data_IF_770026035254
#
_entry.id   IF_770026035254
#
_cell.length_a   1.000
_cell.length_b   1.000
_cell.length_c   1.000
_cell.angle_alpha   90.00
_cell.angle_beta   90.00
_cell.angle_gamma   90.00
#
_symmetry.space_group_name_H-M   'P 1'
#
loop_
_entity.id
_entity.type
_entity.pdbx_description
1 polymer ?
#
# COMPACT_ATOMS: atom_id res chain seq x y z
N UNK A 1 -23.24 60.03 75.85
CA UNK A 1 -22.46 60.79 74.84
C UNK A 1 -21.65 59.64 74.19
N UNK A 2 -21.84 59.18 73.31
CA UNK A 2 -21.25 57.90 72.42
C UNK A 2 -20.93 58.62 71.59
N UNK A 3 -19.47 58.20 71.12
CA UNK A 3 -19.48 58.04 69.33
C UNK A 3 -19.59 56.89 68.77
N UNK A 4 -19.49 56.95 67.98
CA UNK A 4 -19.88 56.11 66.84
C UNK A 4 -18.43 55.60 66.13
N UNK A 5 -18.32 54.66 65.94
CA UNK A 5 -16.98 53.84 65.37
C UNK A 5 -17.12 53.17 63.47
N UNK A 6 -16.81 54.30 62.92
CA UNK A 6 -16.51 53.61 61.58
C UNK A 6 -15.42 52.79 61.30
N UNK A 7 -16.32 51.52 60.67
CA UNK A 7 -15.16 50.47 60.37
C UNK A 7 -15.05 50.17 58.67
N UNK A 8 -14.14 50.60 58.85
CA UNK A 8 -13.49 50.94 57.01
C UNK A 8 -13.30 49.25 56.52
N UNK A 9 -13.91 48.56 55.93
CA UNK A 9 -13.87 47.30 55.25
C UNK A 9 -13.29 47.37 53.86
N UNK A 10 -11.68 47.38 54.08
CA UNK A 10 -10.74 47.12 52.97
C UNK A 10 -11.63 45.86 51.66
N UNK A 11 -11.65 45.97 50.59
CA UNK A 11 -11.27 45.09 49.40
C UNK A 11 -11.27 45.08 49.21
N UNK A 12 -10.18 43.55 48.63
CA UNK A 12 -8.77 43.05 48.26
C UNK A 12 -9.26 42.97 46.78
N UNK A 13 -9.21 43.70 46.24
CA UNK A 13 -9.26 43.39 44.46
C UNK A 13 -8.16 42.36 43.94
N UNK A 14 -8.36 40.96 44.06
CA UNK A 14 -7.52 39.70 43.43
C UNK A 14 -7.36 39.63 41.94
N UNK A 15 -6.70 40.88 41.41
CA UNK A 15 -6.27 40.46 39.93
C UNK A 15 -5.70 39.35 39.56
N UNK A 16 -6.47 38.58 38.76
CA UNK A 16 -6.04 37.30 38.04
C UNK A 16 -5.28 37.55 36.83
N UNK A 17 -4.40 37.90 37.37
CA UNK A 17 -3.25 37.59 35.55
C UNK A 17 -3.34 36.28 35.37
N UNK A 18 -4.24 36.39 33.82
CA UNK A 18 -4.28 35.61 32.74
C UNK A 18 -2.64 35.52 32.48
N UNK A 19 -2.25 34.41 32.65
CA UNK A 19 -0.58 34.35 31.45
C UNK A 19 -1.07 34.19 30.39
N UNK A 20 -1.30 34.72 29.28
CA UNK A 20 -0.74 34.50 27.78
C UNK A 20 -0.02 33.85 27.31
N UNK A 21 0.47 32.64 27.87
CA UNK A 21 1.07 31.96 27.08
C UNK A 21 1.55 32.21 25.37
N UNK A 22 2.49 32.82 25.03
CA UNK A 22 2.47 33.15 23.68
C UNK A 22 2.49 31.67 22.89
N UNK A 23 1.57 31.67 22.07
CA UNK A 23 1.01 30.33 21.18
C UNK A 23 2.41 30.76 19.94
N UNK A 24 3.11 29.68 20.55
CA UNK A 24 4.52 29.39 19.81
C UNK A 24 4.15 29.27 18.15
N UNK A 25 4.25 30.06 17.65
CA UNK A 25 3.48 29.15 15.94
C UNK A 25 4.07 27.79 16.34
N UNK A 26 3.38 26.71 16.18
CA UNK A 26 3.68 25.20 15.94
C UNK A 26 4.75 25.30 14.82
N UNK A 27 5.81 24.88 14.18
CA UNK A 27 5.76 24.22 12.98
C UNK A 27 5.14 23.65 12.14
N UNK A 28 4.92 23.35 11.27
CA UNK A 28 4.12 22.53 10.50
C UNK A 28 5.03 21.57 9.73
N UNK A 29 4.71 20.12 9.75
CA UNK A 29 5.41 18.86 9.37
C UNK A 29 4.78 18.64 7.52
N UNK A 30 5.64 18.70 6.99
CA UNK A 30 5.31 18.51 5.02
C UNK A 30 5.73 17.31 4.59
N UNK A 31 4.74 16.57 4.19
CA UNK A 31 5.01 15.29 3.98
C UNK A 31 4.42 15.23 2.33
N UNK A 32 6.08 15.21 1.49
CA UNK A 32 5.85 15.35 0.09
C UNK A 32 5.28 14.08 -0.09
N UNK A 33 3.84 14.08 -1.05
CA UNK A 33 3.54 12.74 -1.60
C UNK A 33 3.45 13.01 -3.00
N UNK A 34 3.99 11.64 -3.66
CA UNK A 34 3.99 11.53 -5.45
C UNK A 34 3.30 10.30 -5.65
N UNK A 35 2.33 10.41 -6.64
CA UNK A 35 1.56 9.27 -7.05
C UNK A 35 0.86 9.38 -8.54
N UNK A 36 0.69 8.45 -8.86
CA UNK A 36 -0.31 8.54 -10.72
C UNK A 36 -1.33 8.92 -10.59
N UNK A 37 -2.02 9.68 -9.74
CA UNK A 37 -3.59 10.04 -9.67
C UNK A 37 -4.24 9.84 -11.30
N UNK A 38 -4.04 10.50 -11.94
CA UNK A 38 -4.67 10.70 -13.36
C UNK A 38 -4.38 9.41 -13.81
N UNK A 39 -3.75 8.51 -13.83
CA UNK A 39 -3.49 7.28 -14.18
C UNK A 39 -4.30 6.01 -13.84
N UNK A 40 -4.32 6.09 -12.29
CA UNK A 40 -5.03 4.73 -11.99
C UNK A 40 -5.71 5.44 -10.43
N UNK A 41 -6.99 6.47 -11.00
CA UNK A 41 -7.81 7.11 -10.16
C UNK A 41 -8.52 5.90 -9.09
N UNK A 42 -8.74 5.03 -9.39
CA UNK A 42 -9.63 3.49 -9.23
C UNK A 42 -8.97 3.34 -7.86
N UNK A 43 -7.72 3.29 -7.53
CA UNK A 43 -7.00 2.55 -6.26
C UNK A 43 -6.44 4.27 -5.97
N UNK A 44 -5.90 5.53 -6.20
CA UNK A 44 -5.62 6.41 -5.73
C UNK A 44 -6.26 7.75 -5.03
N UNK A 45 -8.06 7.42 -5.47
CA UNK A 45 -8.76 8.08 -4.99
C UNK A 45 -9.73 7.77 -3.66
N UNK A 46 -9.31 6.76 -3.22
CA UNK A 46 -9.38 5.62 -1.78
C UNK A 46 -8.09 6.41 -1.49
N UNK A 47 -7.16 5.83 -1.48
CA UNK A 47 -5.52 6.21 -1.00
C UNK A 47 -5.57 7.50 -0.45
N UNK A 48 -6.11 8.75 -0.78
CA UNK A 48 -5.97 9.62 -0.89
C UNK A 48 -7.11 10.30 -0.02
N UNK A 49 -8.36 9.92 -0.02
CA UNK A 49 -8.78 9.53 1.38
C UNK A 49 -8.76 9.00 2.87
N UNK A 50 -7.82 7.80 2.28
CA UNK A 50 -7.18 7.62 3.75
C UNK A 50 -6.23 8.07 4.03
N UNK A 51 -5.15 8.78 3.49
CA UNK A 51 -4.57 9.76 4.27
C UNK A 51 -5.00 11.09 4.73
N UNK A 52 -5.83 11.41 3.87
CA UNK A 52 -6.91 12.52 4.70
C UNK A 52 -7.31 12.30 5.61
N UNK A 53 -8.01 11.24 6.03
CA UNK A 53 -8.74 10.43 7.57
C UNK A 53 -7.89 10.76 8.84
N UNK A 54 -6.15 9.91 8.17
CA UNK A 54 -5.09 9.88 9.29
C UNK A 54 -5.03 11.19 9.28
N UNK A 55 -4.49 12.20 8.57
CA UNK A 55 -4.30 13.44 8.66
C UNK A 55 -5.23 14.02 9.49
N UNK A 56 -6.12 14.29 9.28
CA UNK A 56 -7.15 14.66 10.28
C UNK A 56 -7.12 14.40 11.48
N UNK A 57 -7.14 12.96 11.52
CA UNK A 57 -7.62 12.61 13.21
C UNK A 57 -5.98 12.97 13.79
N UNK A 58 -4.51 12.68 13.39
CA UNK A 58 -3.60 12.87 14.06
C UNK A 58 -3.63 14.45 14.11
N UNK A 59 -3.94 15.06 13.65
CA UNK A 59 -4.09 16.85 13.72
C UNK A 59 -5.11 17.16 15.02
N UNK A 60 -5.92 16.40 14.79
CA UNK A 60 -7.00 16.50 15.84
C UNK A 60 -6.33 16.59 17.35
N UNK A 61 -5.50 15.31 17.50
CA UNK A 61 -5.03 14.75 18.81
C UNK A 61 -3.82 15.51 18.85
N UNK A 62 -3.45 16.86 18.25
CA UNK A 62 -2.91 17.83 18.73
C UNK A 62 -1.14 17.44 17.77
N UNK A 63 -1.64 16.77 17.00
CA UNK A 63 0.09 16.56 15.50
C UNK A 63 1.13 15.79 16.05
N UNK A 64 2.04 15.87 15.63
CA UNK A 64 3.36 15.00 15.67
C UNK A 64 4.14 15.99 16.82
N UNK A 65 4.40 15.58 17.77
CA UNK A 65 5.57 16.36 19.13
C UNK A 65 4.95 18.11 18.61
N UNK A 66 3.43 18.37 18.66
CA UNK A 66 3.06 19.19 19.33
C UNK A 66 3.37 20.66 17.54
N UNK A 67 3.36 19.71 16.26
CA UNK A 67 3.41 19.84 14.80
C UNK A 67 2.22 19.31 13.85
N UNK A 68 1.36 20.13 13.61
CA UNK A 68 0.16 19.48 12.72
C UNK A 68 1.56 19.14 11.51
N UNK A 69 0.26 17.88 10.87
CA UNK A 69 0.76 17.34 9.31
C UNK A 69 -0.12 18.50 8.41
N UNK A 70 0.64 18.39 7.40
CA UNK A 70 0.51 19.76 5.94
C UNK A 70 0.65 18.23 4.93
N UNK A 71 -0.01 18.15 4.12
CA UNK A 71 0.33 16.68 2.85
C UNK A 71 0.14 17.49 1.71
N UNK A 72 1.10 17.75 0.95
CA UNK A 72 1.29 18.21 -0.24
C UNK A 72 1.52 16.96 -1.02
N UNK A 73 0.41 16.95 -2.60
CA UNK A 73 0.32 15.37 -2.93
C UNK A 73 0.83 15.76 -4.12
N UNK A 74 1.67 15.40 -5.23
CA UNK A 74 1.66 15.70 -6.73
C UNK A 74 1.29 14.34 -7.73
N UNK A 75 1.17 14.38 -8.89
CA UNK A 75 1.06 13.60 -9.85
C UNK A 75 2.33 13.42 -10.67
N UNK A 76 2.59 12.19 -10.73
CA UNK A 76 4.07 12.07 -11.94
C UNK A 76 3.58 11.43 -12.91
N UNK A 77 2.19 11.75 -13.57
CA UNK A 77 1.76 11.35 -14.68
C UNK A 77 2.58 10.03 -15.38
N UNK A 78 1.99 9.18 -14.07
CA UNK A 78 3.21 7.56 -14.31
C UNK A 78 3.87 7.45 -15.24
N UNK A 79 5.12 8.87 -15.18
CA UNK A 79 6.08 8.40 -15.49
C UNK A 79 7.52 8.68 -14.77
N UNK A 80 8.54 7.94 -14.74
CA UNK A 80 9.39 7.92 -13.51
C UNK A 80 10.67 9.57 -13.62
N UNK A 81 10.10 9.37 -14.70
CA UNK A 81 11.07 11.11 -15.60
C UNK A 81 10.51 12.62 -14.43
N UNK A 82 9.03 12.44 -14.90
CA UNK A 82 8.24 13.26 -14.21
C UNK A 82 8.46 12.92 -12.24
N UNK A 83 7.96 11.61 -12.19
CA UNK A 83 8.58 11.15 -10.39
C UNK A 83 9.84 11.89 -9.48
N UNK A 84 10.79 12.23 -10.55
CA UNK A 84 12.08 13.05 -10.36
C UNK A 84 11.89 14.11 -10.51
N UNK A 85 11.21 14.69 -11.28
CA UNK A 85 11.29 16.16 -11.47
C UNK A 85 10.04 16.88 -10.16
N UNK A 86 8.93 16.21 -10.11
CA UNK A 86 8.17 16.41 -8.61
C UNK A 86 8.46 15.98 -7.71
N UNK A 87 9.43 15.10 -7.37
CA UNK A 87 10.33 14.86 -6.00
C UNK A 87 11.56 15.92 -5.99
N UNK A 88 12.03 16.72 -6.79
CA UNK A 88 13.15 17.44 -6.70
C UNK A 88 12.15 18.87 -6.41
N UNK A 89 11.18 19.08 -7.13
CA UNK A 89 10.29 20.07 -6.30
C UNK A 89 9.80 20.19 -5.30
N UNK A 90 9.26 19.15 -4.42
CA UNK A 90 8.69 19.24 -3.42
C UNK A 90 9.99 19.02 -2.27
N UNK A 91 11.13 18.74 -2.93
CA UNK A 91 12.39 18.77 -2.18
C UNK A 91 12.99 20.16 -2.15
N UNK A 92 12.97 20.76 -3.22
CA UNK A 92 13.58 21.90 -3.03
C UNK A 92 12.92 23.48 -3.15
N UNK A 93 11.70 22.97 -3.74
CA UNK A 93 10.96 24.62 -3.15
C UNK A 93 9.73 24.02 -2.32
N UNK A 94 8.81 23.02 -2.50
CA UNK A 94 8.23 23.13 -1.15
C UNK A 94 8.73 22.59 0.55
N UNK A 95 9.63 22.60 0.71
CA UNK A 95 11.14 22.38 1.61
C UNK A 95 9.93 20.65 2.21
N UNK A 96 9.85 20.18 1.61
CA UNK A 96 8.83 19.09 2.38
C UNK A 96 9.76 17.99 3.47
N UNK A 97 9.86 17.68 4.52
CA UNK A 97 10.22 17.00 5.54
C UNK A 97 10.39 15.42 5.05
N UNK A 98 9.86 15.15 4.08
CA UNK A 98 9.97 13.33 3.91
C UNK A 98 9.12 13.63 2.27
N UNK A 99 9.52 12.67 1.69
CA UNK A 99 8.90 11.87 0.53
C UNK A 99 8.11 10.95 0.32
N UNK A 100 6.66 10.38 0.33
CA UNK A 100 6.32 9.20 0.36
C UNK A 100 5.18 9.24 -0.97
N UNK A 101 4.50 7.56 -1.38
CA UNK A 101 3.71 7.89 -2.20
C UNK A 101 4.59 6.82 -3.36
N UNK A 102 3.99 7.40 -4.47
CA UNK A 102 4.51 5.85 -5.41
C UNK A 102 3.65 5.05 -5.25
N UNK A 103 2.64 4.65 -6.80
CA UNK A 103 2.15 3.25 -7.21
C UNK A 103 2.69 2.82 -8.09
N UNK A 104 2.93 3.02 -9.13
CA UNK A 104 3.49 2.18 -10.27
C UNK A 104 5.26 1.87 -10.00
N UNK A 105 5.55 0.98 -9.83
CA UNK A 105 6.69 0.17 -9.37
C UNK A 105 8.30 0.92 -10.12
N UNK A 106 8.09 1.03 -11.28
CA UNK A 106 9.01 1.95 -12.27
C UNK A 106 9.38 3.43 -11.69
N UNK A 107 8.37 4.15 -11.30
CA UNK A 107 8.27 5.42 -10.69
C UNK A 107 8.78 5.72 -9.34
N UNK A 108 7.83 4.62 -8.59
CA UNK A 108 9.07 3.94 -6.98
C UNK A 108 10.15 3.78 -6.79
N UNK A 109 10.91 2.84 -8.28
CA UNK A 109 12.50 2.68 -8.22
C UNK A 109 13.37 3.91 -8.56
N UNK A 110 12.22 4.79 -9.87
CA UNK A 110 13.00 6.19 -9.53
C UNK A 110 12.99 7.06 -8.57
N UNK A 111 12.55 6.91 -8.20
CA UNK A 111 12.29 7.91 -6.07
C UNK A 111 12.80 7.57 -4.67
N UNK A 112 12.98 6.38 -5.55
CA UNK A 112 14.29 5.44 -4.89
C UNK A 112 15.55 5.90 -4.82
N UNK A 113 16.12 5.70 -6.73
CA UNK A 113 17.45 6.18 -6.96
C UNK A 113 17.51 7.66 -6.46
N UNK A 114 16.55 8.90 -6.75
CA UNK A 114 16.40 10.28 -6.38
C UNK A 114 16.79 10.52 -4.39
N UNK A 115 16.02 9.48 -3.81
CA UNK A 115 15.95 9.12 -2.03
C UNK A 115 17.81 9.24 -2.02
N UNK A 116 17.91 7.80 -2.93
CA UNK A 116 19.55 7.64 -2.70
C UNK A 116 20.58 8.45 -2.81
N UNK A 117 20.34 9.25 -4.01
CA UNK A 117 21.60 10.29 -4.41
C UNK A 117 21.45 11.88 -3.17
N UNK A 118 20.17 12.00 -3.01
CA UNK A 118 19.57 13.03 -2.44
C UNK A 118 19.84 12.84 -0.89
N UNK A 119 20.19 11.91 -0.45
CA UNK A 119 20.06 11.13 0.98
C UNK A 119 18.70 12.17 1.70
N UNK A 120 17.76 11.41 0.99
CA UNK A 120 16.07 12.19 1.34
C UNK A 120 15.37 10.99 1.85
N UNK A 121 14.57 10.83 3.11
CA UNK A 121 13.80 9.98 3.06
C UNK A 121 12.63 9.69 2.47
N UNK A 122 12.23 8.31 1.92
CA UNK A 122 10.91 8.17 1.36
C UNK A 122 10.78 6.89 1.86
N UNK A 123 9.28 7.12 1.52
CA UNK A 123 8.40 6.28 2.45
C UNK A 123 7.57 5.80 1.30
N UNK A 124 8.03 4.56 0.54
CA UNK A 124 7.76 3.75 -0.68
C UNK A 124 5.55 2.91 0.04
N UNK A 125 4.65 3.90 -0.81
CA UNK A 125 3.29 2.90 -0.16
C UNK A 125 3.24 1.83 -0.85
N UNK A 126 2.67 1.75 -2.04
CA UNK A 126 2.05 1.23 -3.05
C UNK A 126 2.94 0.35 -4.30
N UNK A 127 4.32 1.07 -4.77
CA UNK A 127 5.08 0.02 -5.42
C UNK A 127 5.64 -1.10 -5.23
N UNK A 128 5.27 -2.45 -6.06
CA UNK A 128 5.03 -3.89 -5.37
C UNK A 128 6.50 -4.19 -5.65
N UNK A 129 7.38 -4.21 -6.61
CA UNK A 129 8.61 -4.59 -6.92
C UNK A 129 9.49 -4.88 -6.04
N UNK A 130 10.50 -5.79 -5.48
CA UNK A 130 11.33 -6.55 -5.13
C UNK A 130 12.12 -5.63 -4.92
N UNK A 131 12.45 -4.98 -5.97
CA UNK A 131 13.67 -4.22 -6.22
C UNK A 131 13.72 -2.75 -4.89
N UNK A 132 12.29 -2.24 -4.84
CA UNK A 132 12.68 -1.40 -3.77
C UNK A 132 13.11 -1.18 -2.83
N UNK A 133 12.96 -2.67 -1.71
CA UNK A 133 13.62 -2.70 -0.45
C UNK A 133 15.30 -3.66 -0.72
N UNK A 134 15.21 -4.61 -2.12
CA UNK A 134 16.12 -5.34 -2.91
C UNK A 134 17.60 -4.39 -3.37
N UNK A 135 17.39 -5.05 -4.89
CA UNK A 135 18.50 -4.26 -5.71
C UNK A 135 18.60 -2.75 -5.46
N UNK A 136 17.14 -1.53 -5.55
CA UNK A 136 17.57 -0.51 -5.16
C UNK A 136 17.83 -0.25 -3.57
N UNK A 137 17.37 -1.13 -3.01
CA UNK A 137 17.06 -1.39 -1.93
C UNK A 137 18.84 0.25 -0.81
N UNK A 138 18.14 1.14 -0.40
CA UNK A 138 19.02 1.71 0.64
C UNK A 138 18.47 2.38 1.62
N UNK A 139 19.67 2.54 2.70
CA UNK A 139 18.79 3.33 4.14
C UNK A 139 17.88 4.43 4.16
N UNK A 140 17.68 5.09 2.96
CA UNK A 140 16.81 6.08 3.22
C UNK A 140 15.42 5.92 2.60
N UNK A 141 15.13 4.83 2.09
CA UNK A 141 13.89 4.15 1.51
C UNK A 141 13.22 3.02 2.43
N UNK A 142 12.47 2.98 2.62
CA UNK A 142 11.20 2.32 3.39
C UNK A 142 10.20 1.56 2.95
N UNK A 143 9.81 0.47 2.62
CA UNK A 143 8.04 0.28 2.03
C UNK A 143 7.00 -0.21 2.91
N UNK A 144 5.81 0.29 2.52
CA UNK A 144 4.68 -0.19 3.69
C UNK A 144 3.98 -1.48 3.02
N UNK A 145 3.74 -1.53 1.65
CA UNK A 145 2.74 -2.74 1.32
C UNK A 145 3.98 -3.66 1.00
N UNK A 146 3.29 -5.13 1.21
CA UNK A 146 4.15 -6.23 0.66
C UNK A 146 4.36 -6.63 -0.59
N UNK A 147 5.82 -6.81 -0.93
CA UNK A 147 6.28 -6.65 -2.10
C UNK A 147 5.84 -7.93 -2.93
N UNK A 148 6.10 -8.16 -4.21
CA UNK A 148 5.84 -9.36 -5.08
C UNK A 148 5.83 -10.78 -4.75
N UNK A 149 7.55 -10.59 -4.07
CA UNK A 149 7.47 -11.88 -3.80
C UNK A 149 7.07 -12.55 -2.06
N UNK A 150 6.73 -11.49 -1.09
CA UNK A 150 5.94 -11.72 0.04
C UNK A 150 3.96 -12.54 -0.67
N UNK A 151 3.62 -11.38 -1.81
CA UNK A 151 2.20 -11.97 -2.28
C UNK A 151 2.34 -13.33 -2.93
N UNK A 152 3.45 -13.47 -3.63
CA UNK A 152 3.55 -14.72 -4.28
C UNK A 152 3.52 -15.79 -2.89
N UNK A 153 4.13 -15.51 -2.31
CA UNK A 153 4.97 -16.44 -0.92
C UNK A 153 3.69 -17.04 -0.45
N UNK A 154 2.49 -15.97 0.13
CA UNK A 154 1.38 -15.59 0.34
C UNK A 154 0.34 -16.70 -0.78
N UNK A 155 0.36 -16.92 -1.61
CA UNK A 155 -0.53 -17.44 -2.77
C UNK A 155 0.13 -18.78 -2.99
N UNK A 156 0.87 -18.99 -2.97
CA UNK A 156 1.80 -20.44 -3.71
C UNK A 156 1.22 -21.80 -3.17
N UNK A 157 1.30 -21.58 -1.32
CA UNK A 157 0.71 -22.68 -0.86
C UNK A 157 -0.99 -23.07 -1.04
N UNK A 158 -1.53 -22.33 -2.04
CA UNK A 158 -2.78 -22.31 -1.96
C UNK A 158 -2.64 -23.05 -3.70
N UNK A 159 -1.96 -22.20 -4.20
CA UNK A 159 -1.79 -22.49 -5.67
C UNK A 159 -0.95 -24.13 -6.14
N UNK A 160 0.17 -24.45 -4.91
CA UNK A 160 0.37 -25.98 -4.86
C UNK A 160 -0.43 -26.85 -4.71
N UNK A 161 -1.61 -26.87 -3.62
CA UNK A 161 -2.82 -27.59 -3.72
C UNK A 161 -3.61 -27.66 -4.59
N UNK A 162 -3.46 -27.14 -5.93
CA UNK A 162 -4.24 -27.24 -6.76
C UNK A 162 -3.43 -28.49 -7.94
N UNK A 163 -2.75 -29.33 -7.26
CA UNK A 163 -1.63 -29.91 -8.55
C UNK A 163 -1.82 -29.69 -9.87
N UNK A 164 -1.79 -28.51 -10.36
CA UNK A 164 -1.96 -28.52 -11.83
C UNK A 164 -0.25 -27.86 -12.29
N UNK A 165 0.26 -28.56 -12.96
CA UNK A 165 1.07 -28.78 -13.83
C UNK A 165 1.70 -28.01 -14.93
N UNK A 166 0.59 -27.55 -15.43
CA UNK A 166 0.63 -26.79 -16.88
C UNK A 166 0.34 -25.21 -16.72
N UNK A 167 1.12 -24.18 -16.27
CA UNK A 167 0.93 -22.96 -16.19
C UNK A 167 1.19 -22.09 -16.78
N UNK A 168 0.24 -21.09 -17.23
CA UNK A 168 0.42 -20.33 -17.90
C UNK A 168 0.45 -18.61 -17.50
N UNK A 169 1.00 -18.01 -17.73
CA UNK A 169 1.22 -16.32 -16.47
C UNK A 169 1.09 -15.38 -17.84
N UNK A 170 -0.15 -14.55 -17.22
CA UNK A 170 -0.32 -13.07 -17.85
C UNK A 170 -0.15 -12.15 -17.37
N UNK A 171 0.25 -10.78 -17.17
CA UNK A 171 1.29 -9.79 -16.65
C UNK A 171 1.66 -8.36 -17.77
N UNK A 172 1.07 -7.16 -16.91
CA UNK A 172 1.72 -5.84 -17.31
C UNK A 172 3.00 -5.90 -17.62
N UNK A 173 3.71 -5.68 -18.93
CA UNK A 173 5.11 -5.79 -19.45
C UNK A 173 6.05 -4.46 -18.91
N UNK A 174 6.37 -4.29 -17.47
CA UNK A 174 6.90 -3.74 -17.15
C UNK A 174 6.97 -4.04 -15.62
N UNK A 175 7.83 -3.38 -14.48
CA UNK A 175 8.67 -3.83 -13.63
C UNK A 175 7.86 -4.84 -12.77
N UNK A 176 6.61 -4.03 -12.05
CA UNK A 176 5.91 -5.34 -11.46
C UNK A 176 5.59 -6.55 -11.44
N UNK A 177 5.06 -6.20 -12.53
CA UNK A 177 4.73 -7.73 -13.73
C UNK A 177 5.80 -8.50 -13.56
N UNK A 178 6.99 -7.92 -13.91
CA UNK A 178 8.25 -8.65 -14.46
C UNK A 178 8.56 -9.61 -12.94
N UNK A 179 8.44 -8.65 -12.13
CA UNK A 179 8.74 -9.09 -10.64
C UNK A 179 7.80 -10.38 -10.20
N UNK A 180 6.50 -9.85 -10.29
CA UNK A 180 5.66 -11.02 -9.72
C UNK A 180 5.71 -12.19 -10.27
N UNK A 181 5.75 -12.31 -11.59
CA UNK A 181 5.87 -13.47 -12.13
C UNK A 181 7.28 -14.50 -12.01
N UNK A 182 8.04 -13.54 -11.49
CA UNK A 182 9.19 -13.97 -11.63
C UNK A 182 9.41 -14.94 -9.69
N UNK A 183 9.09 -14.01 -9.00
CA UNK A 183 8.53 -14.56 -7.52
C UNK A 183 7.50 -15.56 -7.91
N UNK A 184 5.96 -15.73 -8.29
CA UNK A 184 5.91 -17.23 -8.69
C UNK A 184 6.23 -18.18 -9.14
N UNK A 185 7.19 -17.94 -10.19
CA UNK A 185 7.61 -19.17 -10.69
C UNK A 185 8.53 -19.64 -10.39
N UNK A 186 9.46 -18.75 -9.34
CA UNK A 186 10.45 -19.52 -8.37
C UNK A 186 9.57 -20.17 -7.45
N UNK A 187 8.95 -19.51 -6.36
CA UNK A 187 8.06 -20.36 -5.44
C UNK A 187 7.65 -21.37 -5.73
N UNK A 188 6.35 -21.77 -6.49
CA UNK A 188 5.87 -22.70 -7.33
C UNK A 188 6.52 -23.77 -7.57
N UNK A 189 7.68 -23.58 -8.26
CA UNK A 189 8.97 -24.44 -9.03
C UNK A 189 9.16 -25.44 -7.49
N UNK A 190 9.63 -24.30 -6.37
CA UNK A 190 10.55 -24.99 -5.00
C UNK A 190 9.31 -25.87 -4.49
N UNK A 191 7.89 -25.29 -4.12
CA UNK A 191 6.39 -25.97 -3.93
C UNK A 191 6.41 -27.30 -4.83
N UNK A 192 6.25 -27.28 -6.31
CA UNK A 192 6.06 -28.17 -7.07
C UNK A 192 6.92 -28.40 -8.10
N UNK A 193 8.26 -29.04 -8.03
CA UNK A 193 8.97 -29.13 -9.08
C UNK A 193 8.66 -29.51 -10.77
N UNK A 194 7.92 -30.43 -10.58
CA UNK A 194 7.10 -31.00 -11.85
C UNK A 194 6.35 -29.96 -12.73
N UNK A 195 6.31 -28.28 -12.46
CA UNK A 195 5.33 -27.39 -13.04
C UNK A 195 6.37 -26.97 -14.30
N UNK A 196 5.42 -27.05 -15.45
CA UNK A 196 6.09 -26.28 -16.31
C UNK A 196 5.02 -25.58 -17.03
N UNK A 197 5.60 -23.89 -17.16
CA UNK A 197 4.99 -22.53 -17.47
C UNK A 197 4.96 -22.89 -19.11
N UNK A 198 3.55 -23.05 -19.60
CA UNK A 198 4.21 -23.38 -21.06
C UNK A 198 3.05 -22.15 -21.74
N UNK A 199 3.06 -20.93 -21.28
CA UNK A 199 2.82 -19.63 -22.44
C UNK A 199 2.87 -18.63 -21.01
N UNK A 200 3.29 -17.38 -21.80
CA UNK A 200 3.44 -16.28 -21.28
C UNK A 200 2.99 -15.12 -21.83
N UNK A 201 2.22 -14.08 -21.31
CA UNK A 201 1.54 -13.00 -21.80
C UNK A 201 2.49 -12.14 -21.69
N UNK A 202 3.06 -11.36 -21.71
CA UNK A 202 3.74 -9.69 -21.42
C UNK A 202 2.88 -8.74 -22.33
N UNK A 203 1.88 -8.11 -21.83
CA UNK A 203 0.86 -7.00 -22.40
C UNK A 203 1.10 -5.45 -21.91
N UNK A 204 0.93 -4.55 -22.99
CA UNK A 204 1.78 -3.29 -22.58
C UNK A 204 0.76 -2.97 -21.46
N UNK A 205 1.19 -1.74 -20.79
CA UNK A 205 0.29 -1.29 -19.19
C UNK A 205 -0.52 -0.45 -20.17
N UNK A 206 -1.93 -0.87 -19.52
CA UNK A 206 -3.32 0.26 -19.73
C UNK A 206 -3.59 -0.10 -21.40
N UNK A 207 -2.98 -0.81 -22.09
CA UNK A 207 -3.42 -1.19 -23.22
C UNK A 207 -3.61 -3.17 -23.88
N UNK A 208 -4.06 -3.70 -22.64
CA UNK A 208 -4.12 -5.17 -22.92
C UNK A 208 -5.28 -5.43 -24.55
N UNK A 209 -4.31 -6.11 -25.38
CA UNK A 209 -5.47 -6.64 -26.58
C UNK A 209 -5.68 -8.29 -26.31
N UNK A 210 -7.14 -7.63 -25.21
CA UNK A 210 -7.87 -9.31 -24.54
C UNK A 210 -7.88 -10.07 -24.96
N UNK A 211 -8.55 -10.28 -26.67
CA UNK A 211 -9.01 -10.86 -27.86
C UNK A 211 -7.41 -12.08 -27.68
N UNK A 212 -6.51 -11.27 -28.36
CA UNK A 212 -5.29 -11.71 -28.47
C UNK A 212 -4.54 -12.89 -27.79
N UNK A 213 -4.55 -12.06 -25.93
CA UNK A 213 -3.77 -12.90 -24.83
C UNK A 213 -4.53 -13.88 -24.62
N UNK A 214 -6.45 -13.97 -24.51
CA UNK A 214 -7.22 -15.30 -24.10
C UNK A 214 -7.02 -16.28 -25.47
N UNK A 215 -6.83 -15.75 -26.44
CA UNK A 215 -6.50 -16.41 -27.48
C UNK A 215 -5.45 -17.74 -27.72
N UNK A 216 -4.13 -17.12 -27.19
CA UNK A 216 -3.11 -17.52 -27.08
C UNK A 216 -3.05 -18.52 -25.74
N UNK A 217 -3.32 -18.00 -24.70
CA UNK A 217 -4.08 -18.26 -23.70
C UNK A 217 -3.94 -20.20 -23.44
N UNK A 218 -5.54 -19.39 -24.55
CA UNK A 218 -6.52 -20.94 -24.74
C UNK A 218 -5.89 -22.40 -25.61
N UNK A 219 -4.75 -21.51 -26.58
CA UNK A 219 -4.17 -22.81 -27.67
C UNK A 219 -3.09 -23.26 -26.89
N UNK A 220 -2.74 -22.62 -25.80
CA UNK A 220 -1.45 -23.11 -25.06
C UNK A 220 -2.05 -23.96 -24.22
N UNK A 221 -3.59 -24.31 -23.53
CA UNK A 221 -3.92 -25.40 -23.31
C UNK A 221 -3.29 -25.42 -21.41
N UNK A 222 -3.36 -24.51 -20.85
CA UNK A 222 -2.98 -24.78 -19.22
C UNK A 222 -3.74 -25.14 -18.63
N UNK A 223 -3.60 -25.45 -17.27
CA UNK A 223 -4.48 -26.17 -16.50
C UNK A 223 -4.90 -25.16 -15.06
N UNK A 224 -3.82 -24.15 -15.22
CA UNK A 224 -4.01 -23.16 -14.53
C UNK A 224 -3.33 -21.83 -15.01
N UNK A 225 -4.07 -20.58 -14.77
CA UNK A 225 -3.43 -19.49 -15.29
C UNK A 225 -3.04 -18.45 -13.64
N UNK A 226 -1.78 -17.86 -14.20
CA UNK A 226 -1.36 -17.14 -12.66
C UNK A 226 -1.04 -15.76 -13.36
N UNK A 227 -2.37 -14.73 -13.06
CA UNK A 227 -2.92 -13.41 -13.30
C UNK A 227 -2.17 -12.12 -12.64
N UNK A 228 -1.81 -11.50 -13.28
CA UNK A 228 -1.00 -9.71 -12.41
C UNK A 228 -1.54 -8.96 -13.08
N UNK A 229 -2.46 -9.10 -14.21
CA UNK A 229 -3.30 -7.69 -14.49
C UNK A 229 -4.05 -6.69 -13.60
N UNK A 230 -4.14 -5.67 -13.79
CA UNK A 230 -5.19 -4.81 -12.43
C UNK A 230 -5.74 -3.75 -13.61
N UNK A 231 -6.26 -3.52 -12.84
CA UNK A 231 -7.25 -1.78 -13.05
C UNK A 231 -8.29 -2.32 -14.56
N UNK A 232 -8.11 -1.63 -15.70
CA UNK A 232 -8.56 -1.90 -16.63
C UNK A 232 -8.45 -2.54 -17.39
N UNK A 233 -7.27 -3.40 -17.44
CA UNK A 233 -6.50 -4.62 -18.18
C UNK A 233 -7.04 -5.52 -17.45
N UNK A 234 -7.25 -6.00 -16.43
CA UNK A 234 -7.91 -6.89 -15.60
C UNK A 234 -9.34 -7.32 -16.42
N UNK A 235 -10.03 -5.94 -16.32
CA UNK A 235 -11.29 -5.93 -16.65
C UNK A 235 -12.00 -6.18 -17.72
N UNK A 236 -10.82 -6.26 -18.81
CA UNK A 236 -10.81 -6.39 -20.46
C UNK A 236 -11.07 -7.61 -20.16
N UNK A 237 -9.58 -8.40 -19.84
CA UNK A 237 -9.03 -9.66 -19.99
C UNK A 237 -10.28 -10.85 -18.79
N UNK A 238 -10.96 -10.71 -17.58
CA UNK A 238 -11.88 -11.12 -17.49
C UNK A 238 -12.98 -10.98 -18.50
N UNK A 239 -13.37 -10.30 -18.93
CA UNK A 239 -14.67 -10.07 -19.69
C UNK A 239 -14.42 -10.51 -21.10
N UNK A 240 -13.25 -10.39 -21.49
CA UNK A 240 -13.30 -11.34 -22.82
C UNK A 240 -13.03 -13.20 -22.72
N UNK A 241 -12.56 -13.42 -21.51
CA UNK A 241 -12.07 -14.69 -21.12
C UNK A 241 -13.13 -15.62 -20.50
N UNK A 242 -14.39 -14.59 -19.85
CA UNK A 242 -15.73 -15.15 -19.64
C UNK A 242 -16.63 -15.81 -21.08
N UNK A 243 -16.11 -14.36 -21.70
CA UNK A 243 -17.15 -14.40 -23.39
C UNK A 243 -16.34 -15.74 -23.61
N UNK A 244 -15.08 -15.97 -23.92
CA UNK A 244 -14.88 -17.28 -24.78
C UNK A 244 -14.25 -18.42 -23.88
N UNK A 245 -15.03 -18.38 -22.45
CA UNK A 245 -15.02 -19.29 -21.84
C UNK A 245 -13.58 -20.01 -21.26
N UNK A 246 -12.52 -19.46 -21.47
CA UNK A 246 -11.06 -19.36 -21.06
C UNK A 246 -11.44 -19.95 -19.36
N UNK A 247 -11.75 -19.83 -18.71
CA UNK A 247 -11.70 -19.96 -17.31
C UNK A 247 -12.78 -21.23 -17.07
N UNK A 248 -13.78 -22.04 -17.90
CA UNK A 248 -13.96 -22.90 -17.18
C UNK A 248 -13.67 -23.85 -16.40
N UNK A 249 -12.27 -24.61 -17.47
CA UNK A 249 -11.80 -25.72 -16.69
C UNK A 249 -10.26 -25.25 -16.53
N UNK A 250 -10.35 -24.12 -15.82
CA UNK A 250 -9.09 -23.75 -15.39
C UNK A 250 -8.79 -23.11 -13.97
N UNK A 251 -7.87 -23.57 -13.46
CA UNK A 251 -7.61 -22.71 -12.33
C UNK A 251 -7.18 -21.11 -12.35
N UNK A 252 -7.46 -20.00 -11.84
CA UNK A 252 -6.62 -19.01 -11.63
C UNK A 252 -6.28 -18.64 -9.84
N UNK A 253 -5.15 -18.16 -10.04
CA UNK A 253 -4.26 -17.55 -9.15
C UNK A 253 -4.17 -16.00 -10.07
N UNK A 254 -4.40 -15.50 -8.75
CA UNK A 254 -4.50 -13.86 -9.44
C UNK A 254 -4.12 -13.03 -7.70
N UNK A 255 -2.30 -12.34 -8.53
CA UNK A 255 -2.60 -10.82 -7.60
C UNK A 255 -3.76 -9.45 -7.83
N UNK A 256 -3.84 -8.84 -6.31
CA UNK A 256 -4.70 -7.81 -6.40
C UNK A 256 -6.11 -8.31 -7.14
N UNK A 257 -6.47 -9.25 -7.22
CA UNK A 257 -7.81 -9.52 -7.95
C UNK A 257 -8.54 -9.15 -7.32
N UNK A 258 -8.68 -9.42 -5.57
CA UNK A 258 -9.69 -9.83 -4.66
C UNK A 258 -9.85 -8.13 -4.30
N UNK A 259 -9.20 -7.04 -4.48
CA UNK A 259 -9.04 -5.69 -4.14
C UNK A 259 -10.42 -4.98 -4.49
N UNK A 260 -11.62 -4.27 -4.48
CA UNK A 260 -12.80 -4.07 -4.31
C UNK A 260 -12.19 -2.81 -5.65
N UNK A 261 -11.25 -1.93 -5.54
CA UNK A 261 -10.68 -0.99 -6.91
C UNK A 261 -11.06 -2.30 -7.85
N UNK A 262 -10.88 -3.01 -8.06
CA UNK A 262 -10.83 -3.67 -9.25
C UNK A 262 -12.03 -5.00 -9.46
N UNK A 263 -12.93 -5.63 -8.25
CA UNK A 263 -13.73 -6.39 -8.48
C UNK A 263 -15.16 -5.70 -8.60
N UNK A 264 -15.32 -4.29 -7.92
CA UNK A 264 -16.80 -3.52 -8.04
C UNK A 264 -16.62 -2.86 -9.58
N UNK A 265 -15.79 -3.01 -10.75
CA UNK A 265 -15.93 -2.73 -11.87
C UNK A 265 -16.32 -3.52 -12.36
N UNK A 266 -16.57 -5.39 -12.10
CA UNK A 266 -16.84 -6.07 -12.75
C UNK A 266 -18.04 -6.65 -12.87
N UNK A 267 -18.92 -6.29 -11.12
CA UNK A 267 -20.30 -6.47 -11.23
C UNK A 267 -20.58 -7.94 -11.17
N UNK A 268 -21.62 -8.20 -12.56
CA UNK A 268 -22.06 -9.47 -12.45
C UNK A 268 -20.78 -10.43 -13.47
N UNK A 269 -19.96 -9.59 -13.98
CA UNK A 269 -18.95 -10.43 -14.18
C UNK A 269 -17.77 -10.64 -13.55
N UNK A 270 -17.83 -10.50 -12.38
CA UNK A 270 -16.50 -11.04 -11.42
C UNK A 270 -16.65 -12.06 -11.25
N UNK A 271 -15.41 -13.13 -11.02
CA UNK A 271 -15.15 -14.16 -11.41
C UNK A 271 -15.41 -15.20 -10.19
N UNK A 272 -15.91 -16.32 -10.72
CA UNK A 272 -15.75 -17.35 -9.02
C UNK A 272 -14.52 -17.94 -9.09
N UNK A 273 -14.43 -18.35 -7.81
CA UNK A 273 -12.70 -19.54 -7.62
C UNK A 273 -11.84 -19.01 -7.94
N UNK A 274 -11.90 -17.97 -8.31
CA UNK A 274 -10.20 -17.37 -8.37
C UNK A 274 -9.30 -17.40 -6.79
N UNK A 275 -8.43 -17.69 -6.92
CA UNK A 275 -7.49 -17.85 -5.45
C UNK A 275 -6.75 -16.55 -5.69
N UNK A 276 -6.80 -15.49 -4.83
CA UNK A 276 -6.68 -14.26 -4.84
C UNK A 276 -5.56 -13.19 -3.88
N UNK A 277 -5.65 -12.01 -3.66
CA UNK A 277 -4.79 -11.49 -3.09
C UNK A 277 -6.44 -10.24 -2.70
N UNK A 278 -6.68 -9.57 -1.81
CA UNK A 278 -7.55 -8.93 -1.94
C UNK A 278 -7.65 -8.66 -0.55
N UNK A 279 -9.05 -7.51 -0.33
CA UNK A 279 -9.44 -6.40 0.48
C UNK A 279 -10.67 -7.03 1.13
N UNK A 280 -11.35 -8.03 1.39
CA UNK A 280 -12.77 -8.59 2.21
C UNK A 280 -12.91 -7.58 3.42
N UNK A 281 -13.21 -6.53 3.37
CA UNK A 281 -13.82 -5.32 3.90
C UNK A 281 -14.80 -4.90 5.00
N UNK A 282 -16.12 -5.64 4.57
CA UNK A 282 -16.98 -6.28 4.78
C UNK A 282 -17.33 -7.35 6.47
N UNK A 283 -16.16 -8.07 6.15
CA UNK A 283 -16.01 -9.09 6.98
C UNK A 283 -14.61 -9.21 7.82
N UNK A 284 -13.96 -8.05 8.09
CA UNK A 284 -12.90 -8.06 8.95
C UNK A 284 -13.46 -7.26 10.61
N UNK A 285 -13.35 -8.19 11.34
CA UNK A 285 -14.13 -7.80 12.61
C UNK A 285 -12.77 -7.64 13.61
N UNK A 286 -12.01 -6.96 13.38
CA UNK A 286 -10.79 -6.83 14.50
C UNK A 286 -11.61 -5.24 14.98
N UNK A 287 -11.18 -5.41 16.15
CA UNK A 287 -11.19 -4.00 16.52
C UNK A 287 -10.64 -2.69 15.51
N UNK A 288 -9.58 -2.94 15.64
CA UNK A 288 -8.80 -2.12 14.79
C UNK A 288 -9.44 -1.51 13.05
N UNK A 289 -9.80 -2.29 12.82
CA UNK A 289 -10.51 -2.28 11.12
C UNK A 289 -11.68 -1.37 11.25
N UNK A 290 -12.71 -2.04 12.27
CA UNK A 290 -13.71 -2.15 12.60
C UNK A 290 -13.95 0.25 12.74
N UNK A 291 -12.48 0.48 13.60
CA UNK A 291 -12.37 2.16 13.96
C UNK A 291 -12.75 2.74 13.24
N UNK A 292 -11.35 1.84 11.85
CA UNK A 292 -10.90 2.58 10.59
C UNK A 292 -12.25 3.04 9.74
N UNK A 293 -12.84 1.63 10.09
CA UNK A 293 -14.16 1.66 8.80
C UNK A 293 -15.26 2.53 9.08
N UNK A 294 -15.54 2.92 10.14
CA UNK A 294 -16.56 3.39 10.83
C UNK A 294 -16.32 4.82 10.73
N UNK A 295 -14.73 5.30 11.03
CA UNK A 295 -14.53 6.81 10.69
C UNK A 295 -14.25 6.76 9.30
N UNK A 296 -14.02 6.12 8.40
CA UNK A 296 -13.81 6.35 6.83
C UNK A 296 -15.36 6.66 6.01
N UNK A 297 -16.53 5.70 6.87
CA UNK A 297 -17.80 5.69 6.29
C UNK A 297 -18.35 7.20 6.81
N UNK A 298 -18.21 7.91 7.96
CA UNK A 298 -18.37 9.10 8.70
C UNK A 298 -18.07 9.64 7.73
N UNK A 299 -17.01 9.59 7.38
CA UNK A 299 -16.43 11.21 6.95
C UNK A 299 -16.38 11.28 5.41
N UNK A 300 -16.85 10.18 4.77
CA UNK A 300 -16.59 9.98 3.00
C UNK A 300 -18.17 9.53 2.51
N UNK A 301 -18.86 9.07 3.56
CA UNK A 301 -20.32 8.56 2.69
C UNK A 301 -20.00 7.40 1.85
N UNK A 302 -19.02 6.75 2.06
CA UNK A 302 -18.38 5.63 1.30
C UNK A 302 -17.99 4.81 2.04
N UNK A 303 -17.33 2.86 1.47
CA UNK A 303 -16.92 2.31 1.84
C UNK A 303 -15.60 2.45 2.10
N UNK A 304 -14.14 1.69 2.78
CA UNK A 304 -13.07 1.58 2.57
C UNK A 304 -12.59 0.90 1.42
N UNK A 305 -11.58 1.05 0.42
CA UNK A 305 -11.36 0.01 -0.31
C UNK A 305 -9.68 -0.23 0.14
N UNK A 306 -8.45 -0.88 -0.53
CA UNK A 306 -7.34 -1.43 0.11
C UNK A 306 -6.46 -0.07 -0.29
N UNK A 307 -6.84 0.70 -1.25
CA UNK A 307 -6.13 2.19 -1.23
C UNK A 307 -6.25 3.03 -0.05
N UNK A 308 -7.33 2.89 0.74
CA UNK A 308 -7.83 3.46 2.15
C UNK A 308 -6.60 2.99 2.88
N UNK A 309 -6.93 2.10 3.15
CA UNK A 309 -6.38 1.38 4.04
C UNK A 309 -4.52 1.57 4.25
N UNK A 310 -4.29 1.59 2.86
CA UNK A 310 -2.71 1.73 2.41
C UNK A 310 -2.38 3.07 2.76
N UNK A 311 -3.12 4.44 2.13
CA UNK A 311 -2.73 5.56 2.40
C UNK A 311 -2.90 6.13 3.71
N UNK A 312 -3.54 5.23 4.91
CA UNK A 312 -4.07 5.98 6.26
C UNK A 312 -3.15 5.31 6.49
N UNK A 313 -2.20 4.02 6.47
CA UNK A 313 -1.56 3.48 7.39
C UNK A 313 -0.13 3.74 7.01
N UNK A 314 0.39 4.86 5.71
CA UNK A 314 1.80 5.15 5.49
C UNK A 314 1.65 6.47 6.26
N UNK A 315 0.55 7.14 6.14
CA UNK A 315 0.37 8.46 6.76
C UNK A 315 0.42 8.13 8.64
N UNK A 316 -0.29 7.63 9.41
CA UNK A 316 0.18 6.47 10.46
C UNK A 316 1.91 6.38 10.62
N UNK A 317 2.38 5.57 9.81
CA UNK A 317 3.97 5.06 9.81
C UNK A 317 4.78 6.56 9.70
N UNK A 318 4.50 7.10 9.02
CA UNK A 318 5.12 8.72 8.66
C UNK A 318 5.04 9.44 10.45
N UNK A 319 3.76 9.39 10.68
CA UNK A 319 3.78 10.02 12.20
C UNK A 319 4.38 9.39 13.19
N UNK A 320 3.98 7.99 13.22
CA UNK A 320 5.10 7.32 13.81
C UNK A 320 7.02 7.06 13.94
N UNK A 321 7.25 7.15 12.90
CA UNK A 321 8.46 7.18 12.49
C UNK A 321 8.97 8.42 13.26
N UNK A 322 8.80 9.63 12.69
CA UNK A 322 9.08 11.67 13.06
C UNK A 322 8.41 11.67 14.20
N UNK A 323 7.52 10.86 15.17
CA UNK A 323 7.61 11.11 17.06
C UNK A 323 8.61 10.68 17.42
N UNK A 324 9.15 9.48 16.82
CA UNK A 324 10.00 8.45 17.58
C UNK A 324 11.76 9.31 17.29
N UNK A 325 11.59 10.25 16.41
CA UNK A 325 12.88 10.56 15.86
C UNK A 325 13.35 12.02 16.46
N UNK A 326 12.19 12.71 16.62
CA UNK A 326 11.99 13.91 17.02
C UNK A 326 12.89 14.79 16.01
N UNK A 327 12.34 14.57 15.10
CA UNK A 327 13.35 15.05 13.64
C UNK A 327 12.53 14.91 12.41
N UNK A 328 12.68 15.80 11.65
CA UNK A 328 12.32 15.82 10.28
C UNK A 328 13.98 15.60 9.39
N UNK A 329 15.28 14.70 10.05
CA UNK A 329 16.68 14.93 9.23
C UNK A 329 16.21 13.48 9.60
N UNK A 330 16.81 13.00 8.04
CA UNK A 330 16.54 11.86 6.94
C UNK A 330 17.33 10.94 7.80
N UNK A 331 18.40 10.91 8.27
CA UNK A 331 19.36 9.98 8.84
C UNK A 331 18.94 9.51 10.20
N UNK A 332 18.18 10.24 11.11
CA UNK A 332 17.31 10.04 11.87
C UNK A 332 16.07 9.66 11.73
N UNK A 333 14.99 10.07 10.45
CA UNK A 333 14.39 9.56 10.53
C UNK A 333 14.53 7.59 10.00
N UNK A 334 15.43 7.35 8.79
CA UNK A 334 15.76 5.91 8.27
C UNK A 334 16.23 5.44 9.56
N UNK A 335 16.47 5.85 10.74
CA UNK A 335 17.83 5.30 12.06
C UNK A 335 16.22 4.76 13.08
N UNK A 336 15.22 5.83 13.19
CA UNK A 336 14.02 5.38 13.75
C UNK A 336 12.77 4.77 13.12
N UNK A 337 13.23 4.64 11.85
CA UNK A 337 12.29 3.66 11.15
C UNK A 337 12.79 2.22 11.41
N UNK A 338 14.26 2.05 11.53
CA UNK A 338 14.01 0.35 11.55
C UNK A 338 13.44 -0.26 13.26
N UNK A 339 12.98 -1.26 13.00
CA UNK A 339 11.97 -2.07 13.89
C UNK A 339 10.87 -0.96 14.43
N UNK A 340 10.60 -0.20 13.79
CA UNK A 340 9.28 0.88 14.05
C UNK A 340 8.17 0.00 14.00
N UNK A 341 7.33 0.05 15.49
CA UNK A 341 5.97 -0.32 15.16
C UNK A 341 5.02 0.31 15.05
N UNK A 342 3.95 -0.18 14.33
CA UNK A 342 2.78 0.88 13.87
C UNK A 342 1.67 0.09 14.03
N UNK A 343 0.55 0.69 14.17
CA UNK A 343 -1.06 0.30 14.52
C UNK A 343 -1.82 0.78 13.21
N UNK A 344 -2.03 -0.04 12.61
CA UNK A 344 -2.97 0.29 11.01
C UNK A 344 -4.00 -0.80 11.26
N UNK A 345 -5.12 -0.28 10.12
CA UNK A 345 -6.14 -1.02 10.39
C UNK A 345 -6.50 -2.57 10.20
N UNK A 346 -4.96 -3.08 9.67
CA UNK A 346 -4.92 -4.49 9.36
C UNK A 346 -3.91 -5.25 10.73
N UNK A 347 -3.83 -4.30 11.64
CA UNK A 347 -3.02 -4.43 13.19
C UNK A 347 -1.96 -4.14 12.77
N UNK A 348 -1.00 -4.43 13.93
CA UNK A 348 0.09 -4.19 14.30
C UNK A 348 1.27 -4.42 13.44
N UNK A 349 2.33 -3.44 12.75
CA UNK A 349 2.60 -3.70 11.63
C UNK A 349 4.59 -3.57 12.23
N UNK A 350 5.69 -4.06 11.51
CA UNK A 350 7.14 -3.79 12.18
C UNK A 350 7.75 -3.37 10.44
N UNK A 351 8.62 -2.42 10.72
CA UNK A 351 9.26 -2.52 9.75
C UNK A 351 10.68 -2.96 9.75
N UNK A 352 11.24 -3.87 9.41
CA UNK A 352 12.27 -4.61 9.22
C UNK A 352 13.69 -3.79 9.17
N UNK A 353 14.40 -4.16 10.20
CA UNK A 353 15.88 -3.61 10.14
C UNK A 353 17.01 -4.11 9.08
N UNK A 354 16.45 -5.44 8.23
CA UNK A 354 17.05 -6.41 7.65
C UNK A 354 17.18 -5.47 5.73
N UNK A 355 16.18 -5.27 5.63
CA UNK A 355 15.37 -4.59 4.26
C UNK A 355 14.38 -3.51 4.11
N UNK A 356 14.20 -2.47 5.27
CA UNK A 356 13.24 -1.58 5.31
C UNK A 356 12.20 -1.98 4.96
N UNK A 357 11.56 -3.26 4.94
CA UNK A 357 9.93 -3.64 4.41
C UNK A 357 9.47 -3.67 5.63
N UNK A 358 7.98 -3.44 5.45
CA UNK A 358 6.75 -3.38 7.04
C UNK A 358 6.65 -4.82 6.49
N UNK A 359 6.18 -5.68 8.06
CA UNK A 359 5.60 -6.87 8.14
C UNK A 359 3.90 -6.71 7.80
N UNK A 360 3.63 -6.12 6.77
CA UNK A 360 1.93 -5.89 6.64
C UNK A 360 1.96 -6.92 6.07
N UNK A 361 0.64 -8.16 5.86
CA UNK A 361 0.53 -9.01 5.48
C UNK A 361 -0.55 -9.05 4.00
N UNK A 362 -1.61 -9.37 3.97
CA UNK A 362 -2.62 -9.39 2.84
C UNK A 362 -3.45 -10.57 3.61
N UNK A 363 -4.72 -10.40 2.88
CA UNK A 363 -5.88 -11.35 2.75
C UNK A 363 -5.50 -12.20 1.19
N UNK A 364 -5.52 -13.81 2.01
CA UNK A 364 -5.72 -14.71 0.56
C UNK A 364 -7.23 -15.08 0.68
N UNK A 365 -7.79 -15.42 -0.37
CA UNK A 365 -8.67 -16.12 -0.04
C UNK A 365 -9.66 -16.25 -1.71
N UNK A 366 -11.00 -16.82 -1.89
CA UNK A 366 -11.33 -16.87 -3.04
C UNK A 366 -12.85 -16.16 -3.64
N UNK A 367 -12.51 -15.88 -5.08
CA UNK A 367 -13.23 -14.57 -5.60
C UNK A 367 -14.85 -15.56 -5.65
N UNK A 368 -16.44 -14.68 -5.36
CA UNK A 368 -17.39 -15.37 -5.84
C UNK A 368 -17.75 -14.07 -6.12
N UNK A 369 -19.23 -14.46 -7.20
CA UNK A 369 -20.01 -13.15 -7.72
C UNK A 369 -21.51 -13.54 -6.76
N UNK A 370 -21.50 -13.05 -5.56
CA UNK A 370 -22.97 -12.57 -5.04
C UNK A 370 -23.94 -11.47 -5.72
N UNK A 371 -24.98 -11.79 -5.94
CA UNK A 371 -26.08 -10.60 -6.20
C UNK A 371 -25.85 -9.68 -7.51
N UNK A 372 -24.68 -9.90 -8.75
CA UNK A 372 -24.00 -9.30 -9.42
C UNK A 372 -22.76 -8.05 -8.91
N UNK A 373 -22.51 -8.83 -7.32
CA UNK A 373 -21.28 -8.13 -7.13
C UNK A 373 -20.02 -9.06 -6.62
N UNK A 374 -18.69 -8.55 -7.61
CA UNK A 374 -17.72 -9.12 -6.97
C UNK A 374 -17.46 -9.45 -5.34
N UNK A 375 -17.05 -10.24 -4.79
CA UNK A 375 -17.02 -10.48 -3.07
C UNK A 375 -15.53 -11.64 -3.04
N UNK A 376 -14.63 -11.56 -2.35
CA UNK A 376 -13.80 -12.39 -1.71
C UNK A 376 -15.05 -13.13 -0.58
N UNK A 377 -14.33 -14.66 -0.53
CA UNK A 377 -15.33 -15.37 0.26
C UNK A 377 -13.69 -16.49 1.03
N UNK A 378 -14.14 -17.02 1.64
CA UNK A 378 -12.97 -18.36 2.29
C UNK A 378 -11.31 -17.12 2.55
N UNK A 379 -11.34 -16.47 3.01
CA UNK A 379 -10.23 -15.68 3.00
C UNK A 379 -10.05 -15.38 4.50
N UNK A 380 -8.58 -15.55 4.61
CA UNK A 380 -7.56 -15.66 5.70
C UNK A 380 -6.76 -14.34 5.65
N UNK A 381 -6.58 -13.41 6.52
CA UNK A 381 -5.52 -12.89 6.60
C UNK A 381 -3.58 -13.54 7.08
N UNK A 382 -2.89 -13.28 6.05
CA UNK A 382 -1.41 -14.01 6.16
C UNK A 382 -0.98 -12.75 6.80
N UNK A 383 -0.35 -12.90 8.24
CA UNK A 383 0.55 -12.11 8.31
C UNK A 383 1.86 -12.21 7.77
N UNK A 384 2.17 -10.53 7.32
CA UNK A 384 3.71 -10.66 7.22
C UNK A 384 4.88 -10.30 7.76
N UNK A 385 4.81 -10.33 8.87
CA UNK A 385 5.57 -10.94 10.32
C UNK A 385 6.11 -12.60 9.88
N UNK A 386 5.53 -13.56 9.32
CA UNK A 386 5.18 -14.45 9.37
C UNK A 386 6.45 -14.92 8.64
N UNK A 387 7.79 -15.63 8.85
CA UNK A 387 9.06 -15.69 7.98
C UNK A 387 8.72 -16.73 6.82
N UNK A 388 7.66 -17.24 6.85
CA UNK A 388 7.31 -18.31 5.52
C UNK A 388 6.88 -17.51 4.37
N UNK A 389 6.83 -15.92 4.70
CA UNK A 389 5.99 -14.99 3.58
C UNK A 389 6.78 -14.54 3.07
N UNK A 390 8.04 -14.46 4.17
CA UNK A 390 9.51 -13.48 4.20
C UNK A 390 10.91 -13.87 3.30
N UNK A 391 11.48 -13.00 2.37
CA UNK A 391 12.91 -13.87 1.76
C UNK A 391 13.58 -14.12 3.15
N UNK A 392 14.59 -15.18 2.33
CA UNK A 392 15.47 -15.17 3.66
C UNK A 392 16.41 -14.26 3.45
N UNK A 393 16.98 -14.36 4.77
CA UNK A 393 18.36 -13.24 5.00
C UNK A 393 19.59 -13.46 3.65
N UNK A 394 19.80 -14.46 3.52
CA UNK A 394 20.36 -14.91 2.06
C UNK A 394 19.92 -13.93 1.07
N UNK A 395 18.63 -14.37 0.20
CA UNK A 395 18.27 -13.53 -0.83
C UNK A 395 18.16 -12.22 -0.87
N UNK A 396 17.73 -11.49 0.94
CA UNK A 396 17.92 -10.19 0.73
C UNK A 396 19.64 -9.64 0.63
N UNK A 397 20.45 -10.34 0.93
CA UNK A 397 21.88 -10.10 1.07
C UNK A 397 22.41 -10.23 -0.66
N UNK A 398 21.87 -11.25 -0.95
CA UNK A 398 22.57 -11.57 -2.23
C UNK A 398 21.48 -10.90 -3.44
N UNK A 399 20.55 -9.99 -3.24
CA UNK A 399 19.79 -9.14 -3.46
C UNK A 399 20.10 -7.66 -3.58
N UNK A 400 20.70 -7.33 -2.19
CA UNK A 400 20.97 -5.66 -1.67
C UNK A 400 22.96 -5.17 -2.51
N UNK A 401 22.41 -4.18 -2.79
CA UNK A 401 23.73 -3.81 -3.47
C UNK A 401 24.57 -2.96 -2.17
N UNK A 402 24.19 -2.65 -1.33
CA UNK A 402 24.93 -2.43 -0.08
C UNK A 402 25.30 -3.03 1.09
#
# INVERSE_FOLDING_TARGET
>A
MNPLRLAFSAAAVATLATALVPAHAQGVIKIGEINSYKAQPAFLEPYKKGMELAVDEINAAGGVNGKKIELISRDDNANPGDAVRVAEELVSREKVDMLAGTFLSNTGLAVTDFAKQKKFFFLAGEPLTDKITWQGGNQYTFRLRPGTYMQAAMLVPEAAKLKKKRWAVVYPNYEYGQSAVAAFKQLLKAAQPDVEFVAEQATPLGKVDAGSVVQALADAKPDAIFNVLFGADLSKFVREGNTRGLFKDREVVSVLTGEPEYMDPLKDEAPNGWIVTGYPWYGITTPAHKAFEQAYQAKFKDYPRLGSVVGYSMIKSAAAGMAKAKSSDPEKLAAAFKGLEVDTPFGKITYRPEDNQSTMGAFVGRTKNEGGKGVMVDYVYLDGADAKYQPSAAEIKKSRAD
#
